data_IF_517346272448
#
_entry.id   IF_517346272448
#
_cell.length_a   1.000
_cell.length_b   1.000
_cell.length_c   1.000
_cell.angle_alpha   90.00
_cell.angle_beta   90.00
_cell.angle_gamma   90.00
#
_symmetry.space_group_name_H-M   'P 1'
#
loop_
_entity.id
_entity.type
_entity.pdbx_description
1 polymer ?
#
# COMPACT_ATOMS: atom_id res chain seq x y z
N UNK A 1 10.55 -4.95 -24.97
CA UNK A 1 9.68 -4.14 -26.04
C UNK A 1 10.60 -4.38 -26.81
N UNK A 2 9.97 -5.75 -27.76
CA UNK A 2 10.18 -6.05 -29.16
C UNK A 2 8.86 -6.47 -29.73
N UNK A 3 8.71 -6.06 -31.08
CA UNK A 3 6.98 -6.51 -31.04
C UNK A 3 5.97 -6.28 -30.53
N UNK A 4 5.50 -5.11 -30.97
CA UNK A 4 3.89 -4.36 -30.82
C UNK A 4 3.20 -4.77 -29.86
N UNK A 5 3.27 -4.11 -28.62
CA UNK A 5 2.04 -4.08 -27.58
C UNK A 5 0.70 -3.97 -27.99
N UNK A 6 -0.13 -5.11 -28.10
CA UNK A 6 -1.61 -4.07 -29.03
C UNK A 6 -1.95 -3.76 -27.73
N UNK A 7 -2.51 -2.26 -28.12
CA UNK A 7 -3.37 -1.53 -27.42
C UNK A 7 -4.92 -1.71 -27.36
N UNK A 8 -5.58 -2.20 -26.23
CA UNK A 8 -6.84 -2.69 -26.02
C UNK A 8 -7.80 -1.22 -26.58
N UNK A 9 -8.62 -1.16 -27.67
CA UNK A 9 -9.23 -0.25 -28.11
C UNK A 9 -10.31 0.11 -26.48
N UNK A 10 -9.57 1.76 -26.42
CA UNK A 10 -10.86 2.51 -25.08
C UNK A 10 -12.73 2.36 -25.74
N UNK A 11 -12.69 1.53 -26.96
CA UNK A 11 -14.05 1.70 -27.06
C UNK A 11 -14.92 -0.12 -27.03
N UNK A 12 -13.62 -0.82 -27.15
CA UNK A 12 -14.08 -2.45 -26.85
C UNK A 12 -15.05 -2.66 -25.49
N UNK A 13 -15.48 -3.55 -25.26
CA UNK A 13 -16.60 -4.43 -23.82
C UNK A 13 -14.69 -4.66 -23.10
N UNK A 14 -14.17 -5.14 -23.62
CA UNK A 14 -12.79 -5.78 -22.38
C UNK A 14 -12.53 -3.94 -21.56
N UNK A 15 -11.87 -3.09 -22.88
CA UNK A 15 -11.59 -1.97 -21.83
C UNK A 15 -12.45 -1.58 -20.67
N UNK A 16 -13.98 -1.16 -21.27
CA UNK A 16 -14.93 -1.26 -20.48
C UNK A 16 -15.37 -1.58 -19.16
N UNK A 17 -14.95 -2.98 -18.91
CA UNK A 17 -14.92 -3.85 -17.82
C UNK A 17 -13.75 -3.94 -17.58
N UNK A 18 -12.77 -3.89 -17.85
CA UNK A 18 -10.66 -3.28 -16.99
C UNK A 18 -11.27 -1.77 -16.54
N UNK A 19 -11.80 -0.70 -16.89
CA UNK A 19 -12.05 0.39 -16.55
C UNK A 19 -12.97 0.34 -15.30
N UNK A 20 -13.85 -0.43 -15.00
CA UNK A 20 -15.10 -0.89 -14.78
C UNK A 20 -14.76 -1.44 -12.77
N UNK A 21 -13.40 -2.59 -13.16
CA UNK A 21 -12.70 -3.10 -12.33
C UNK A 21 -11.39 -1.67 -11.57
N UNK A 22 -11.10 -1.21 -12.52
CA UNK A 22 -10.25 -0.32 -12.07
C UNK A 22 -11.18 0.98 -10.70
N UNK A 23 -11.89 1.64 -11.24
CA UNK A 23 -12.78 2.25 -10.76
C UNK A 23 -12.92 1.42 -9.94
N UNK A 24 -14.01 0.32 -9.74
CA UNK A 24 -14.35 -0.80 -8.39
C UNK A 24 -13.50 -0.73 -7.23
N UNK A 25 -12.24 -1.07 -7.78
CA UNK A 25 -10.28 -0.81 -6.78
C UNK A 25 -10.61 0.44 -6.04
N UNK A 26 -10.62 1.85 -6.94
CA UNK A 26 -10.38 3.06 -6.47
C UNK A 26 -11.20 3.29 -5.33
N UNK A 27 -12.25 2.75 -5.49
CA UNK A 27 -13.70 2.68 -4.47
C UNK A 27 -12.99 1.82 -3.13
N UNK A 28 -12.57 0.96 -3.88
CA UNK A 28 -12.88 0.12 -1.98
C UNK A 28 -11.04 0.53 -1.57
N UNK A 29 -10.50 0.93 -2.63
CA UNK A 29 -9.29 1.41 -1.85
C UNK A 29 -9.35 2.93 -0.86
N UNK A 30 -10.45 3.35 -0.97
CA UNK A 30 -10.89 4.78 -0.46
C UNK A 30 -11.25 5.72 -1.31
N UNK A 31 -10.71 5.70 -2.20
CA UNK A 31 -11.13 6.64 -4.08
C UNK A 31 -12.68 7.34 -3.50
N UNK A 32 -12.65 8.38 -3.21
CA UNK A 32 -13.79 9.28 -3.33
C UNK A 32 -13.74 10.59 -3.85
N UNK A 33 -14.17 11.22 -3.34
CA UNK A 33 -13.74 12.98 -4.05
C UNK A 33 -12.55 13.20 -3.58
N UNK A 34 -12.32 12.84 -2.43
CA UNK A 34 -10.62 13.33 -1.37
C UNK A 34 -10.11 12.25 -1.17
N UNK A 35 -10.20 10.87 -1.73
CA UNK A 35 -9.47 9.50 -1.67
C UNK A 35 -8.38 9.35 -2.47
N UNK A 36 -7.77 8.44 -2.00
CA UNK A 36 -5.98 8.10 -3.21
C UNK A 36 -7.09 7.82 -4.23
N UNK A 37 -6.24 8.39 -5.50
CA UNK A 37 -6.56 7.60 -7.21
C UNK A 37 -5.74 7.09 -7.57
N UNK A 38 -6.31 6.23 -8.26
CA UNK A 38 -4.99 4.82 -9.02
C UNK A 38 -4.59 5.98 -9.91
N UNK A 39 -3.21 5.21 -10.21
CA UNK A 39 -2.02 6.05 -11.12
C UNK A 39 -2.62 5.31 -12.49
N UNK A 40 -3.97 4.68 -12.91
CA UNK A 40 -4.37 4.27 -14.20
C UNK A 40 -3.98 5.41 -15.17
N UNK A 41 -2.82 5.08 -16.03
CA UNK A 41 -3.54 6.29 -17.66
C UNK A 41 -4.21 5.82 -18.61
N UNK A 42 -4.85 5.33 -18.72
CA UNK A 42 -5.85 4.25 -19.24
C UNK A 42 -5.39 4.20 -20.42
N UNK A 43 -4.53 3.24 -20.48
CA UNK A 43 -3.32 2.33 -21.72
C UNK A 43 -3.63 0.90 -21.18
N UNK A 44 -4.30 0.34 -21.71
CA UNK A 44 -4.70 -1.19 -21.73
C UNK A 44 -4.04 -2.43 -22.77
N UNK A 45 -2.86 -3.28 -22.44
CA UNK A 45 -2.53 -4.07 -23.23
C UNK A 45 -2.87 -5.15 -23.31
N UNK A 46 -3.12 -5.44 -24.53
CA UNK A 46 -2.67 -7.14 -24.57
C UNK A 46 -1.55 -7.72 -24.36
N UNK A 47 -1.91 -8.73 -22.98
CA UNK A 47 -0.44 -9.65 -22.69
C UNK A 47 -0.51 -11.01 -23.51
N UNK A 48 0.69 -10.45 -24.37
CA UNK A 48 0.66 -12.24 -25.64
C UNK A 48 1.56 -13.36 -24.83
N UNK A 49 2.02 -12.75 -23.77
CA UNK A 49 2.83 -14.47 -23.42
C UNK A 49 2.00 -15.02 -22.57
N UNK A 50 1.57 -16.38 -23.47
CA UNK A 50 0.82 -17.71 -22.38
C UNK A 50 0.91 -17.79 -20.86
N UNK A 51 2.33 -17.69 -20.66
CA UNK A 51 3.03 -17.84 -19.07
C UNK A 51 2.40 -16.62 -18.44
N UNK A 52 2.30 -15.11 -19.16
CA UNK A 52 1.86 -14.06 -18.52
C UNK A 52 0.56 -13.49 -17.80
N UNK A 53 -0.08 -13.54 -16.84
CA UNK A 53 -1.50 -13.24 -16.54
C UNK A 53 -1.95 -11.59 -16.79
N UNK A 54 -1.15 -10.48 -16.47
CA UNK A 54 -1.08 -9.36 -16.76
C UNK A 54 0.05 -9.12 -15.64
N UNK A 55 0.08 -7.36 -15.50
CA UNK A 55 0.79 -6.62 -15.40
C UNK A 55 0.47 -4.59 -14.76
N UNK A 56 0.95 -4.24 -14.14
CA UNK A 56 0.76 -3.36 -13.77
C UNK A 56 1.97 -2.22 -13.76
N UNK A 57 2.25 -1.48 -14.95
CA UNK A 57 3.68 -0.65 -15.64
C UNK A 57 3.52 0.42 -14.65
N UNK A 58 4.63 1.01 -14.16
CA UNK A 58 5.13 1.76 -13.08
C UNK A 58 4.63 3.63 -14.04
N UNK A 59 4.75 3.05 -15.73
CA UNK A 59 3.72 4.90 -15.77
C UNK A 59 2.07 4.75 -15.99
N UNK A 60 1.81 3.25 -15.59
CA UNK A 60 0.32 3.36 -14.72
C UNK A 60 -0.41 2.62 -15.80
N UNK A 61 -0.15 1.91 -16.79
CA UNK A 61 -0.55 0.93 -18.21
C UNK A 61 -0.63 0.32 -17.06
N UNK A 62 -1.90 -0.77 -17.90
CA UNK A 62 -2.05 -2.38 -17.29
C UNK A 62 -1.87 -3.06 -18.45
N UNK A 63 -1.18 -4.25 -18.59
CA UNK A 63 -0.74 -5.61 -19.67
C UNK A 63 -2.04 -6.68 -18.89
N UNK A 64 -3.11 -7.33 -19.98
CA UNK A 64 -3.59 -8.49 -19.36
C UNK A 64 -3.71 -9.84 -20.37
N UNK A 65 -3.70 -11.01 -19.90
CA UNK A 65 -3.55 -11.80 -20.65
C UNK A 65 -4.36 -11.86 -21.58
N UNK A 66 -4.65 -12.03 -22.92
CA UNK A 66 -5.80 -12.12 -23.66
C UNK A 66 -6.02 -13.87 -23.33
N UNK A 67 -5.54 -14.70 -23.35
CA UNK A 67 -5.82 -16.00 -22.80
C UNK A 67 -6.59 -16.39 -21.49
N UNK A 68 -5.48 -15.82 -20.79
CA UNK A 68 -5.95 -16.43 -19.20
C UNK A 68 -7.28 -15.20 -18.61
N UNK A 69 -7.67 -14.37 -19.35
CA UNK A 69 -8.20 -13.19 -18.12
C UNK A 69 -9.47 -12.66 -19.58
N UNK A 70 -9.09 -12.23 -20.75
CA UNK A 70 -10.08 -11.82 -21.60
C UNK A 70 -10.79 -12.75 -22.50
N UNK A 71 -10.50 -13.59 -23.13
CA UNK A 71 -10.77 -15.26 -23.44
C UNK A 71 -12.54 -15.70 -23.00
N UNK A 72 -11.76 -15.98 -21.20
CA UNK A 72 -12.91 -16.23 -20.49
C UNK A 72 -13.98 -15.31 -20.56
N UNK A 73 -13.35 -14.15 -20.26
CA UNK A 73 -14.49 -13.05 -19.69
C UNK A 73 -15.66 -13.12 -21.51
N UNK A 74 -15.29 -12.83 -22.56
CA UNK A 74 -15.81 -13.00 -23.46
C UNK A 74 -16.78 -14.11 -23.74
N UNK A 75 -16.08 -15.14 -23.78
CA UNK A 75 -16.69 -16.57 -23.92
C UNK A 75 -18.15 -16.57 -22.86
N UNK A 76 -18.01 -16.18 -21.73
CA UNK A 76 -19.19 -16.20 -20.50
C UNK A 76 -20.07 -15.21 -20.91
N UNK A 77 -19.71 -13.67 -21.77
CA UNK A 77 -20.59 -12.60 -22.04
C UNK A 77 -21.36 -13.48 -22.92
N UNK A 78 -20.78 -14.27 -23.83
CA UNK A 78 -21.82 -14.57 -25.44
C UNK A 78 -22.25 -16.06 -25.03
N UNK A 79 -22.42 -16.55 -23.62
CA UNK A 79 -22.78 -17.74 -23.56
C UNK A 79 -24.36 -17.78 -23.55
N UNK A 80 -25.15 -18.98 -24.15
CA UNK A 80 -26.45 -19.12 -23.98
C UNK A 80 -27.03 -20.01 -23.07
N UNK A 81 -25.87 -20.58 -22.48
CA UNK A 81 -26.14 -21.41 -21.10
C UNK A 81 -25.68 -20.90 -19.91
N UNK A 82 -26.00 -21.90 -18.86
CA UNK A 82 -25.15 -21.82 -17.31
C UNK A 82 -23.72 -22.23 -18.10
N UNK A 83 -23.08 -21.56 -17.18
CA UNK A 83 -21.13 -22.27 -16.80
C UNK A 83 -21.38 -23.22 -16.22
N UNK A 84 -20.44 -23.62 -16.78
CA UNK A 84 -20.30 -25.16 -15.98
C UNK A 84 -18.75 -24.94 -14.70
N UNK A 85 -19.04 -25.40 -13.65
CA UNK A 85 -17.84 -25.08 -12.92
C UNK A 85 -16.67 -25.06 -13.36
N UNK A 86 -16.15 -25.60 -14.13
CA UNK A 86 -14.79 -25.19 -14.59
C UNK A 86 -14.80 -24.00 -14.91
N UNK A 87 -15.74 -23.36 -15.96
CA UNK A 87 -15.85 -22.03 -16.79
C UNK A 87 -16.05 -20.93 -15.42
N UNK A 88 -16.69 -21.27 -14.59
CA UNK A 88 -16.94 -20.16 -13.19
C UNK A 88 -16.04 -20.20 -12.76
N UNK A 89 -15.43 -21.55 -12.32
CA UNK A 89 -13.68 -21.06 -11.58
C UNK A 89 -12.42 -20.29 -12.37
N UNK A 90 -12.20 -20.61 -13.89
CA UNK A 90 -11.45 -19.47 -14.74
C UNK A 90 -11.76 -18.06 -14.63
N UNK A 91 -13.53 -17.93 -15.24
CA UNK A 91 -14.11 -16.43 -14.48
C UNK A 91 -14.01 -15.69 -13.26
N UNK A 92 -13.76 -16.50 -12.42
CA UNK A 92 -13.14 -16.10 -10.81
C UNK A 92 -11.84 -15.42 -11.33
N UNK A 93 -11.04 -16.45 -11.95
CA UNK A 93 -9.36 -16.03 -11.43
C UNK A 93 -9.44 -14.99 -12.12
N UNK A 94 -9.84 -15.13 -13.35
CA UNK A 94 -9.44 -13.78 -14.72
C UNK A 94 -10.01 -12.40 -13.91
N UNK A 95 -11.18 -12.45 -12.76
CA UNK A 95 -11.35 -11.08 -12.50
C UNK A 95 -10.38 -10.88 -10.86
N UNK A 96 -10.14 -12.18 -10.62
CA UNK A 96 -8.99 -12.12 -9.45
C UNK A 96 -8.06 -11.42 -10.25
N UNK A 97 -7.07 -11.36 -11.42
CA UNK A 97 -6.19 -10.95 -11.66
C UNK A 97 -6.12 -9.68 -11.97
N UNK A 98 -7.50 -9.35 -13.17
CA UNK A 98 -7.96 -7.96 -13.02
C UNK A 98 -7.93 -7.26 -12.04
N UNK A 99 -7.89 -7.21 -10.64
CA UNK A 99 -8.52 -6.46 -9.09
C UNK A 99 -7.05 -6.68 -8.69
N UNK A 100 -6.41 -7.67 -8.90
CA UNK A 100 -4.89 -7.99 -8.61
C UNK A 100 -4.24 -6.51 -9.13
N UNK A 101 -4.11 -6.73 -10.42
CA UNK A 101 -3.11 -5.57 -11.51
C UNK A 101 -3.91 -4.34 -11.04
N UNK A 102 -5.21 -4.12 -11.32
CA UNK A 102 -6.15 -3.07 -10.77
C UNK A 102 -5.33 -2.26 -9.45
N UNK A 103 -5.03 -3.01 -8.19
CA UNK A 103 -4.70 -2.82 -6.82
C UNK A 103 -3.09 -2.27 -6.57
N UNK A 104 -1.83 -3.27 -7.83
CA UNK A 104 -1.28 -2.45 -7.83
C UNK A 104 -0.69 -1.33 -8.64
N UNK A 105 -1.66 -0.49 -8.93
CA UNK A 105 -2.05 0.91 -9.40
C UNK A 105 -2.47 1.91 -8.24
N UNK A 106 -2.80 1.41 -7.36
CA UNK A 106 -3.20 2.37 -5.80
C UNK A 106 -1.87 2.97 -5.23
N UNK A 107 -0.70 2.28 -5.57
CA UNK A 107 0.27 2.43 -5.07
C UNK A 107 1.27 3.79 -5.92
N UNK A 108 1.42 4.61 -5.25
CA UNK A 108 2.15 5.80 -5.81
C UNK A 108 3.90 5.40 -5.94
N UNK A 109 4.03 5.55 -7.78
CA UNK A 109 5.46 5.57 -7.76
C UNK A 109 6.43 6.53 -7.13
N UNK A 110 6.90 5.73 -5.93
CA UNK A 110 8.18 6.58 -5.14
C UNK A 110 9.71 6.99 -5.69
N UNK A 111 9.69 8.27 -5.25
CA UNK A 111 10.94 8.33 -5.36
C UNK A 111 12.20 8.27 -4.42
N UNK A 112 13.08 7.51 -5.62
CA UNK A 112 14.03 6.96 -5.11
C UNK A 112 15.30 7.85 -4.30
N UNK A 113 15.05 8.85 -4.09
CA UNK A 113 16.05 9.69 -3.91
C UNK A 113 15.53 10.45 -2.42
N UNK A 114 13.92 10.11 -2.54
CA UNK A 114 13.21 10.21 -0.92
C UNK A 114 14.32 10.26 -0.12
N UNK A 115 14.08 11.11 1.57
CA UNK A 115 14.51 10.87 2.44
C UNK A 115 14.29 9.06 2.84
N UNK A 116 14.89 8.32 3.33
CA UNK A 116 14.52 6.72 4.09
C UNK A 116 13.66 6.36 3.17
N UNK A 117 13.80 6.28 1.71
CA UNK A 117 13.67 5.66 0.65
C UNK A 117 14.24 4.16 0.85
N UNK A 118 13.28 3.12 0.56
CA UNK A 118 13.99 1.64 0.64
C UNK A 118 13.86 1.03 -0.51
N UNK A 119 15.22 0.23 -0.98
CA UNK A 119 15.02 -0.46 -2.24
C UNK A 119 13.49 -1.36 -2.45
N UNK A 120 13.71 -1.38 -3.64
CA UNK A 120 12.55 -2.62 -4.19
C UNK A 120 13.58 -3.96 -4.29
N UNK A 121 13.28 -4.88 -3.01
CA UNK A 121 14.13 -5.98 -2.75
C UNK A 121 13.55 -7.01 -2.71
N UNK A 122 13.73 -8.37 -2.23
CA UNK A 122 12.94 -9.78 -2.22
C UNK A 122 11.69 -9.29 -1.12
N UNK A 123 12.06 -8.62 0.08
CA UNK A 123 11.30 -8.67 1.05
C UNK A 123 10.24 -7.47 0.94
N UNK A 124 10.40 -6.67 -0.10
CA UNK A 124 9.25 -5.35 -0.11
C UNK A 124 8.85 -6.23 -1.47
N UNK A 125 9.00 -7.15 -2.22
CA UNK A 125 8.38 -7.71 -3.62
C UNK A 125 7.18 -8.53 -2.58
N UNK A 126 8.10 -9.86 -1.86
CA UNK A 126 6.99 -10.72 -1.15
C UNK A 126 5.87 -9.83 -0.55
N UNK A 127 6.17 -8.85 0.47
CA UNK A 127 5.14 -7.82 1.15
C UNK A 127 4.29 -7.08 0.07
N UNK A 128 4.76 -6.54 -0.83
CA UNK A 128 3.74 -5.68 -1.69
C UNK A 128 3.10 -7.18 -2.31
N UNK A 129 2.72 -7.64 -2.94
CA UNK A 129 2.47 -8.96 -3.39
C UNK A 129 0.98 -9.46 -2.93
N UNK A 130 1.86 -9.86 -1.51
CA UNK A 130 1.45 -10.73 -0.13
C UNK A 130 0.18 -9.33 -0.09
N UNK A 131 0.26 -7.86 0.51
CA UNK A 131 -0.89 -6.76 0.36
C UNK A 131 -1.75 -6.95 -0.73
N UNK A 132 -1.21 -6.90 -2.00
CA UNK A 132 -1.98 -6.89 -2.64
C UNK A 132 -3.41 -7.80 -3.04
N UNK A 133 -2.82 -9.06 -2.90
CA UNK A 133 -3.52 -10.08 -2.91
C UNK A 133 -4.23 -10.64 -2.21
N UNK A 134 -3.93 -10.07 -0.14
CA UNK A 134 -4.52 -10.01 0.61
C UNK A 134 -5.63 -9.22 0.32
N UNK A 135 -5.79 -7.97 0.12
CA UNK A 135 -6.75 -7.18 -0.56
C UNK A 135 -7.77 -7.54 -1.79
N UNK A 136 -6.93 -7.86 -2.46
CA UNK A 136 -7.64 -8.53 -4.09
C UNK A 136 -8.78 -9.76 -3.14
N UNK A 137 -8.32 -10.82 -2.69
CA UNK A 137 -9.71 -11.98 -2.35
C UNK A 137 -10.38 -11.09 -1.46
N UNK A 138 -10.01 -10.33 -0.38
CA UNK A 138 -10.90 -9.64 0.37
C UNK A 138 -12.18 -8.85 -0.25
N UNK A 139 -11.59 -8.51 -1.39
CA UNK A 139 -12.60 -7.58 -2.38
C UNK A 139 -13.30 -8.02 -3.06
N UNK A 140 -12.87 -9.65 -3.43
CA UNK A 140 -13.49 -10.05 -5.14
C UNK A 140 -14.70 -10.44 -5.13
N UNK A 141 -15.70 -10.47 -4.26
CA UNK A 141 -17.21 -11.25 -4.25
C UNK A 141 -17.49 -9.65 -4.36
N UNK A 142 -17.59 -8.34 -4.12
CA UNK A 142 -17.73 -7.26 -3.14
C UNK A 142 -17.76 -6.47 -5.11
N UNK A 143 -16.34 -6.90 -5.83
CA UNK A 143 -16.20 -6.57 -7.16
C UNK A 143 -16.86 -6.92 -8.02
N UNK A 144 -16.96 -8.48 -8.16
CA UNK A 144 -17.64 -9.29 -9.08
C UNK A 144 -19.31 -8.93 -8.71
N UNK A 145 -19.77 -9.06 -8.02
CA UNK A 145 -20.96 -8.23 -7.57
C UNK A 145 -21.60 -6.84 -8.15
N UNK A 146 -20.61 -5.54 -8.33
CA UNK A 146 -20.74 -4.38 -9.28
C UNK A 146 -20.59 -4.48 -10.30
N UNK A 147 -19.01 -5.35 -10.67
CA UNK A 147 -18.46 -5.22 -12.04
C UNK A 147 -19.51 -6.05 -12.81
N UNK A 148 -19.91 -6.97 -12.69
CA UNK A 148 -20.88 -8.00 -13.37
C UNK A 148 -22.03 -7.70 -13.75
N UNK A 149 -22.72 -6.72 -13.60
CA UNK A 149 -24.03 -6.04 -13.44
C UNK A 149 -24.07 -5.23 -14.83
N UNK A 150 -22.93 -4.36 -15.07
CA UNK A 150 -22.93 -3.30 -15.30
C UNK A 150 -22.09 -3.96 -17.22
N UNK A 151 -21.40 -5.05 -16.78
CA UNK A 151 -20.70 -5.48 -18.03
C UNK A 151 -21.35 -6.44 -18.73
N UNK A 152 -22.84 -6.83 -18.17
CA UNK A 152 -23.66 -7.75 -18.93
C UNK A 152 -23.43 -9.25 -18.53
N UNK A 153 -22.53 -9.46 -17.43
CA UNK A 153 -21.79 -10.87 -16.72
C UNK A 153 -23.01 -11.38 -15.68
N UNK A 154 -24.06 -10.68 -15.39
CA UNK A 154 -25.41 -11.15 -14.55
C UNK A 154 -25.96 -12.26 -14.19
N UNK A 155 -25.51 -12.91 -15.21
CA UNK A 155 -26.24 -14.45 -15.48
C UNK A 155 -25.10 -15.89 -15.01
N UNK A 156 -23.65 -15.20 -15.05
CA UNK A 156 -22.31 -15.67 -14.39
C UNK A 156 -22.28 -15.77 -12.59
N UNK A 157 -22.73 -14.32 -12.08
CA UNK A 157 -22.00 -14.08 -11.30
C UNK A 157 -22.76 -14.84 -9.89
N UNK A 158 -23.88 -15.66 -9.80
CA UNK A 158 -24.35 -16.58 -9.11
C UNK A 158 -23.42 -17.71 -9.35
N UNK A 159 -22.72 -18.49 -10.34
CA UNK A 159 -22.10 -19.57 -10.86
C UNK A 159 -20.28 -18.89 -10.03
N UNK A 160 -20.31 -17.71 -10.36
CA UNK A 160 -18.53 -17.47 -9.99
C UNK A 160 -18.49 -17.40 -8.56
N UNK A 161 -19.61 -16.99 -7.87
CA UNK A 161 -19.16 -16.38 -6.12
C UNK A 161 -19.51 -17.51 -5.98
N UNK A 162 -19.88 -18.56 -6.12
CA UNK A 162 -19.78 -20.09 -5.64
C UNK A 162 -18.42 -20.43 -5.79
N UNK A 163 -17.44 -20.08 -6.19
CA UNK A 163 -16.13 -20.91 -6.86
C UNK A 163 -15.34 -20.96 -5.21
N UNK A 164 -14.54 -21.07 -5.36
CA UNK A 164 -13.76 -21.11 -3.92
C UNK A 164 -12.66 -19.93 -4.70
N UNK A 165 -12.33 -19.61 -3.73
CA UNK A 165 -11.00 -18.30 -4.17
C UNK A 165 -9.71 -19.23 -4.34
N UNK A 166 -8.68 -18.94 -4.60
CA UNK A 166 -6.90 -19.64 -5.09
C UNK A 166 -6.58 -18.15 -4.93
N UNK A 167 -5.49 -18.65 -3.91
CA UNK A 167 -4.84 -17.20 -3.58
C UNK A 167 -3.12 -17.80 -4.20
N UNK A 168 -2.85 -16.79 -5.23
CA UNK A 168 -1.53 -17.42 -6.37
C UNK A 168 -0.43 -16.79 -5.44
N UNK A 169 -0.22 -16.33 -4.26
CA UNK A 169 1.28 -16.27 -3.43
C UNK A 169 0.83 -16.97 -2.36
N UNK A 170 0.70 -17.91 -2.08
CA UNK A 170 0.86 -19.26 -0.53
C UNK A 170 2.19 -18.63 0.32
N UNK A 171 3.04 -18.24 -0.09
CA UNK A 171 4.15 -17.52 1.04
C UNK A 171 4.12 -15.86 1.08
N UNK A 172 3.64 -15.27 0.34
CA UNK A 172 3.14 -14.00 0.41
C UNK A 172 1.91 -13.68 1.66
N UNK A 173 1.03 -13.96 0.78
CA UNK A 173 -0.26 -13.32 1.61
C UNK A 173 -0.55 -13.55 3.19
N UNK A 174 -0.29 -14.88 3.58
CA UNK A 174 -0.39 -15.12 4.76
C UNK A 174 0.60 -14.00 6.07
N UNK A 175 1.73 -14.24 5.19
CA UNK A 175 2.66 -12.99 5.75
C UNK A 175 2.11 -11.87 5.72
N UNK A 176 1.46 -10.95 4.95
CA UNK A 176 1.33 -9.46 4.66
C UNK A 176 0.44 -9.35 5.52
N UNK A 177 -1.15 -10.88 5.66
CA UNK A 177 -1.91 -10.70 6.60
C UNK A 177 -1.54 -10.28 7.76
N UNK A 178 -0.87 -11.08 8.24
CA UNK A 178 -0.39 -11.51 10.13
C UNK A 178 0.59 -10.24 10.45
N UNK A 179 1.07 -9.53 9.65
CA UNK A 179 1.58 -8.18 9.62
C UNK A 179 0.85 -7.15 10.00
N UNK A 180 -0.49 -7.27 8.56
CA UNK A 180 -1.37 -6.21 9.00
C UNK A 180 -2.03 -6.17 10.04
N UNK A 181 -2.69 -7.31 10.43
CA UNK A 181 -3.07 -7.82 11.95
C UNK A 181 -2.33 -7.11 13.13
N UNK A 182 -1.03 -7.20 13.06
CA UNK A 182 -0.03 -6.90 14.18
C UNK A 182 -0.24 -5.48 14.31
N UNK A 183 0.00 -4.72 13.30
CA UNK A 183 0.16 -3.23 13.24
C UNK A 183 -1.20 -2.50 13.47
N UNK A 184 -2.43 -3.17 13.28
CA UNK A 184 -3.57 -2.98 13.20
C UNK A 184 -3.74 -3.20 14.87
N UNK A 185 -3.42 -4.17 15.50
CA UNK A 185 -3.73 -4.49 17.09
C UNK A 185 -2.71 -3.16 17.93
N UNK A 186 -1.29 -2.87 17.41
CA UNK A 186 -0.45 -1.78 18.00
C UNK A 186 -1.23 -0.51 18.04
N UNK A 187 -1.52 -0.09 16.47
CA UNK A 187 -1.92 1.16 16.07
C UNK A 187 -3.41 1.94 16.40
N UNK A 188 -4.02 0.62 16.93
CA UNK A 188 -5.39 0.87 17.53
C UNK A 188 -6.33 1.09 15.96
N UNK A 189 -5.57 0.82 14.55
CA UNK A 189 -6.64 0.92 13.22
C UNK A 189 -7.40 -0.94 13.56
N UNK A 190 -8.50 -0.86 12.82
CA UNK A 190 -8.41 -2.55 11.88
C UNK A 190 -7.42 -2.39 10.68
N UNK A 191 -7.30 -4.05 11.14
CA UNK A 191 -6.99 -4.12 10.00
C UNK A 191 -6.84 -4.32 8.33
N UNK A 192 -8.30 -4.10 7.94
CA UNK A 192 -8.55 -3.08 6.79
C UNK A 192 -8.30 -1.88 6.57
N UNK A 193 -8.18 -1.06 7.57
CA UNK A 193 -7.67 0.24 7.45
C UNK A 193 -6.03 0.38 7.37
N UNK A 194 -5.47 -0.65 8.12
CA UNK A 194 -4.08 -0.68 7.94
C UNK A 194 -3.73 -1.11 6.11
N UNK A 195 -4.34 -2.25 5.90
CA UNK A 195 -4.20 -2.54 4.37
C UNK A 195 -4.62 -1.72 3.65
N UNK A 196 -5.06 -1.01 3.70
CA UNK A 196 -5.99 0.12 2.90
C UNK A 196 -4.76 1.36 3.30
N UNK A 197 -3.87 1.94 4.18
CA UNK A 197 -3.03 2.44 4.38
C UNK A 197 -1.98 2.26 3.63
N UNK A 198 -1.30 0.91 3.68
CA UNK A 198 -0.38 0.60 3.20
C UNK A 198 -0.32 -0.10 1.18
N UNK A 199 -1.52 -0.12 0.92
CA UNK A 199 -1.92 -0.46 -0.06
C UNK A 199 -1.80 1.11 -1.14
N UNK A 200 -1.77 2.45 -0.22
CA UNK A 200 -2.30 3.24 -0.91
C UNK A 200 -0.77 4.45 -0.69
N UNK A 201 0.27 3.84 -0.30
CA UNK A 201 1.65 3.94 0.11
C UNK A 201 2.47 4.04 -0.81
N UNK A 202 2.88 4.91 -0.78
CA UNK A 202 4.80 4.95 -2.17
C UNK A 202 5.46 3.78 -1.94
N UNK A 203 5.94 3.16 -3.16
CA UNK A 203 6.08 2.01 -2.64
C UNK A 203 7.43 1.92 -2.23
N UNK A 204 8.64 3.00 -2.20
CA UNK A 204 9.44 3.57 -1.44
C UNK A 204 9.50 3.73 0.01
N UNK A 205 8.41 4.02 0.80
CA UNK A 205 8.00 4.76 1.76
C UNK A 205 7.02 3.41 2.86
N UNK A 206 6.20 2.77 2.18
CA UNK A 206 5.35 1.50 2.44
C UNK A 206 5.78 1.46 3.84
N UNK A 207 7.03 0.87 4.18
CA UNK A 207 7.76 0.64 5.61
C UNK A 207 8.02 1.54 6.33
N UNK A 208 8.15 2.96 5.90
CA UNK A 208 8.04 3.82 6.81
C UNK A 208 6.50 4.24 7.39
N UNK A 209 5.60 3.97 6.66
CA UNK A 209 4.10 3.91 6.78
C UNK A 209 3.90 3.14 7.87
N UNK A 210 4.49 1.50 7.80
CA UNK A 210 3.74 0.64 8.00
C UNK A 210 4.39 0.93 9.94
N UNK A 211 5.67 1.51 9.80
CA UNK A 211 6.56 1.36 11.39
C UNK A 211 5.38 2.77 11.74
N UNK A 212 5.45 4.20 11.09
CA UNK A 212 4.74 5.38 11.38
C UNK A 212 3.68 4.73 12.13
N UNK A 213 2.39 4.17 11.80
CA UNK A 213 1.49 3.51 12.24
C UNK A 213 1.73 3.11 14.09
N UNK A 214 2.61 2.51 14.30
CA UNK A 214 3.37 2.02 15.57
C UNK A 214 3.57 3.23 16.46
N UNK A 215 4.40 4.07 15.98
CA UNK A 215 5.35 5.27 16.13
C UNK A 215 4.16 6.49 17.16
N UNK A 216 3.40 6.62 16.31
CA UNK A 216 2.58 7.71 16.68
C UNK A 216 1.64 7.61 17.76
N UNK A 217 1.46 5.66 17.92
CA UNK A 217 0.92 5.12 18.87
C UNK A 217 1.29 5.01 20.06
N UNK A 218 2.68 4.43 19.74
CA UNK A 218 3.73 3.51 20.77
C UNK A 218 4.71 4.08 21.51
N UNK A 219 4.55 5.39 21.11
CA UNK A 219 6.26 6.40 20.98
C UNK A 219 5.51 7.57 21.67
N UNK A 220 5.03 8.13 22.72
CA UNK A 220 4.56 9.88 22.52
C UNK A 220 5.20 10.25 23.32
N UNK A 221 6.25 10.08 23.69
CA UNK A 221 7.20 10.71 24.44
C UNK A 221 8.68 11.00 23.67
N UNK A 222 8.56 10.04 22.20
CA UNK A 222 9.86 10.12 21.30
C UNK A 222 10.09 11.62 20.59
N UNK A 223 10.78 12.62 20.82
CA UNK A 223 11.10 13.89 19.34
C UNK A 223 11.27 13.22 18.30
N UNK A 224 10.48 14.62 17.88
CA UNK A 224 10.48 14.26 16.05
C UNK A 224 11.53 14.53 15.51
N UNK A 225 12.99 15.03 15.69
CA UNK A 225 14.20 14.70 15.88
C UNK A 225 14.74 13.17 15.53
N UNK A 226 13.93 12.30 16.14
CA UNK A 226 14.70 11.29 16.26
C UNK A 226 13.90 10.31 15.67
N UNK A 227 12.49 10.61 14.80
CA UNK A 227 11.70 9.91 14.30
C UNK A 227 12.47 8.51 12.84
N UNK A 228 13.11 9.87 12.42
CA UNK A 228 13.74 9.25 11.06
C UNK A 228 14.96 7.83 11.55
N UNK A 229 15.42 7.82 12.68
CA UNK A 229 16.28 6.51 13.45
C UNK A 229 15.47 5.07 13.86
N UNK A 230 14.27 5.65 14.73
CA UNK A 230 13.78 4.96 15.14
C UNK A 230 13.01 4.38 13.98
N UNK A 231 12.71 4.73 12.82
CA UNK A 231 12.20 4.40 11.37
C UNK A 231 12.55 3.20 11.40
N UNK A 232 14.11 3.67 11.08
CA UNK A 232 15.18 2.02 10.58
C UNK A 232 15.15 1.14 11.73
N UNK A 233 15.01 1.30 12.98
CA UNK A 233 15.36 0.62 14.10
C UNK A 233 13.97 -0.23 13.78
N UNK A 234 12.84 0.04 13.64
CA UNK A 234 11.81 -0.91 13.67
C UNK A 234 11.49 -1.21 11.99
N UNK A 235 12.06 -0.65 11.43
CA UNK A 235 11.93 -1.43 9.78
C UNK A 235 12.93 -2.55 9.58
N UNK A 236 14.34 -2.47 10.49
CA UNK A 236 14.95 -3.90 9.91
C UNK A 236 14.63 -5.12 10.25
N UNK A 237 14.26 -5.65 11.52
CA UNK A 237 13.66 -6.62 11.67
C UNK A 237 12.15 -6.78 10.71
N UNK A 238 11.66 -6.25 10.41
CA UNK A 238 10.13 -6.57 9.67
C UNK A 238 11.21 -7.08 8.19
N UNK A 239 12.03 -6.59 7.20
CA UNK A 239 12.20 -6.35 6.11
C UNK A 239 13.74 -8.06 6.08
N UNK A 240 14.43 -7.77 7.31
CA UNK A 240 15.15 -9.37 7.52
C UNK A 240 14.42 -10.44 7.02
N UNK A 241 13.50 -10.21 8.31
CA UNK A 241 12.19 -11.41 8.55
C UNK A 241 11.83 -12.08 7.17
N UNK A 242 11.29 -11.16 6.36
CA UNK A 242 10.58 -11.40 5.39
C UNK A 242 11.18 -11.56 4.09
N UNK A 243 12.61 -11.57 3.72
CA UNK A 243 13.46 -11.49 2.96
C UNK A 243 13.63 -12.76 2.14
N UNK A 244 13.39 -13.65 3.03
CA UNK A 244 14.12 -15.04 2.17
C UNK A 244 12.69 -16.55 1.59
N UNK A 245 11.07 -14.91 1.69
CA UNK A 245 10.12 -15.34 1.39
C UNK A 245 9.68 -15.79 -0.28
N UNK A 246 10.50 -14.83 -1.03
CA UNK A 246 10.74 -15.11 -2.47
C UNK A 246 11.15 -16.62 -2.83
N UNK A 247 12.33 -17.05 -2.18
CA UNK A 247 12.96 -18.54 -2.28
C UNK A 247 12.04 -19.73 -1.38
N UNK A 248 10.68 -19.18 -0.84
CA UNK A 248 9.93 -19.71 0.06
C UNK A 248 9.20 -20.55 -1.44
N UNK A 249 7.99 -18.87 -1.97
CA UNK A 249 7.31 -19.11 -3.03
C UNK A 249 7.76 -19.95 -4.26
N UNK A 250 8.84 -19.85 -4.53
CA UNK A 250 9.46 -20.55 -5.81
C UNK A 250 9.93 -21.97 -5.45
N UNK A 251 9.93 -22.46 -4.18
CA UNK A 251 10.31 -23.54 -3.97
C UNK A 251 9.02 -24.88 -4.55
N UNK A 252 9.12 -25.30 -5.50
CA UNK A 252 8.67 -26.76 -6.06
C UNK A 252 8.37 -27.54 -5.14
N UNK A 253 9.20 -27.94 -4.07
CA UNK A 253 9.21 -28.98 -3.56
C UNK A 253 8.39 -28.88 -1.95
N UNK A 254 8.06 -27.57 -1.93
CA UNK A 254 6.77 -27.15 -0.87
C UNK A 254 5.54 -27.09 -1.51
N UNK A 255 4.32 -28.29 -0.67
CA UNK A 255 3.05 -27.43 -0.97
C UNK A 255 2.41 -26.48 -0.34
N UNK A 256 1.51 -25.82 -0.87
CA UNK A 256 0.26 -24.27 -0.38
C UNK A 256 0.99 -24.43 0.94
N UNK A 257 0.50 -25.51 1.77
CA UNK A 257 0.10 -25.88 3.26
C UNK A 257 1.34 -25.01 3.70
N UNK A 258 2.55 -25.83 3.33
CA UNK A 258 4.45 -25.74 3.85
C UNK A 258 4.78 -24.24 3.26
N UNK A 259 4.09 -23.75 2.01
CA UNK A 259 5.02 -22.51 1.75
C UNK A 259 3.66 -21.16 2.70
N UNK A 260 2.42 -21.46 2.95
CA UNK A 260 1.94 -20.71 4.24
C UNK A 260 2.64 -20.53 5.35
N UNK A 261 2.64 -22.24 6.00
CA UNK A 261 3.09 -22.13 7.43
C UNK A 261 4.69 -21.48 7.18
N UNK A 262 5.74 -21.60 6.70
CA UNK A 262 6.97 -20.97 6.80
C UNK A 262 6.72 -19.28 6.24
N UNK A 263 5.77 -19.06 5.71
CA UNK A 263 5.40 -17.50 5.37
C UNK A 263 4.41 -16.81 6.46
N UNK A 264 3.80 -17.57 7.70
CA UNK A 264 3.45 -17.46 8.51
C UNK A 264 4.83 -17.17 10.04
N UNK A 265 5.29 -18.23 9.90
CA UNK A 265 6.73 -18.07 10.66
C UNK A 265 7.59 -16.84 10.40
N UNK A 266 7.81 -16.59 9.25
CA UNK A 266 8.59 -15.24 9.03
C UNK A 266 8.08 -14.26 9.24
N UNK A 267 6.19 -13.67 9.46
CA UNK A 267 5.38 -13.09 9.60
C UNK A 267 5.94 -12.85 11.27
N UNK A 268 5.72 -14.04 11.96
CA UNK A 268 5.62 -13.83 13.13
C UNK A 268 7.08 -13.46 13.93
N UNK A 269 8.49 -13.73 12.90
CA UNK A 269 9.43 -13.23 13.53
C UNK A 269 9.98 -11.90 13.25
N UNK A 270 8.85 -11.89 12.04
CA UNK A 270 9.22 -10.12 11.91
C UNK A 270 8.39 -9.15 13.11
N UNK A 271 7.33 -9.65 13.80
CA UNK A 271 6.82 -9.26 14.72
C UNK A 271 6.95 -9.26 16.09
N UNK A 272 7.90 -10.20 16.51
CA UNK A 272 8.78 -10.64 17.54
C UNK A 272 9.68 -9.53 17.38
N UNK A 273 10.54 -9.11 16.36
CA UNK A 273 11.74 -8.34 16.47
C UNK A 273 11.52 -7.32 16.41
N UNK A 274 10.16 -6.32 15.51
CA UNK A 274 9.65 -5.01 15.68
C UNK A 274 9.21 -5.15 17.47
N UNK A 275 8.73 -5.91 18.26
CA UNK A 275 8.44 -5.64 19.88
C UNK A 275 9.64 -4.89 20.35
N UNK A 276 10.10 -6.34 20.00
CA UNK A 276 11.69 -6.31 20.87
C UNK A 276 12.25 -4.78 21.09
N UNK A 277 12.38 -4.63 19.95
CA UNK A 277 12.96 -3.13 18.80
C UNK A 277 12.18 -1.41 19.91
N UNK A 278 10.73 -2.19 19.75
CA UNK A 278 9.49 -1.08 20.08
C UNK A 278 9.55 -1.27 21.60
N UNK A 279 9.43 -1.96 22.61
CA UNK A 279 10.15 -1.95 24.02
C UNK A 279 11.04 -1.20 24.14
N UNK A 280 12.33 -1.52 23.69
CA UNK A 280 13.70 -1.30 24.01
C UNK A 280 13.68 0.48 23.56
N UNK A 281 13.23 1.00 23.11
CA UNK A 281 12.81 1.91 22.08
C UNK A 281 11.98 3.04 23.35
N UNK A 282 11.03 2.60 23.23
CA UNK A 282 10.16 2.94 24.96
C UNK A 282 10.98 3.20 25.89
N UNK A 283 11.97 1.65 26.47
CA UNK A 283 12.34 2.06 27.80
C UNK A 283 13.18 3.34 27.75
N UNK A 284 14.14 3.71 26.68
CA UNK A 284 15.38 5.17 26.66
C UNK A 284 14.52 6.15 26.46
N UNK A 285 13.39 6.00 25.89
CA UNK A 285 12.43 7.43 25.96
C UNK A 285 11.60 7.82 27.87
N UNK A 286 11.66 6.73 28.20
CA UNK A 286 10.69 6.71 29.11
C UNK A 286 11.98 7.28 30.46
N UNK A 287 13.27 6.39 30.42
CA UNK A 287 14.41 7.07 31.28
C UNK A 287 14.58 8.24 30.95
N UNK A 288 15.02 8.74 29.83
CA UNK A 288 14.99 9.92 29.52
C UNK A 288 13.89 10.88 29.51
N UNK A 289 12.66 11.09 29.59
CA UNK A 289 11.65 11.98 29.64
C UNK A 289 11.79 12.80 30.87
N UNK A 290 12.32 12.60 32.20
CA UNK A 290 12.15 13.33 33.57
C UNK A 290 13.22 14.60 33.34
N UNK A 291 14.40 14.10 32.55
CA UNK A 291 15.80 15.19 32.16
C UNK A 291 15.00 16.46 30.78
N UNK A 292 14.07 15.87 30.64
CA UNK A 292 13.11 16.76 29.18
C UNK A 292 12.11 17.91 29.99
N UNK A 293 11.48 17.10 31.59
CA UNK A 293 10.33 17.76 31.78
C UNK A 293 10.91 18.95 32.63
N UNK A 294 11.74 19.17 33.44
CA UNK A 294 12.19 20.18 33.76
C UNK A 294 12.68 21.63 32.74
N UNK A 295 12.44 21.38 31.65
CA UNK A 295 13.61 22.56 30.34
C UNK A 295 12.37 22.80 29.74
N UNK A 296 11.46 21.69 29.92
CA UNK A 296 9.94 21.98 28.75
C UNK A 296 8.81 21.93 29.36
N UNK A 297 8.94 21.97 30.91
CA UNK A 297 8.20 22.51 31.97
C UNK A 297 8.57 24.34 32.07
N UNK A 298 9.84 25.20 31.81
CA UNK A 298 10.63 26.09 31.90
C UNK A 298 10.22 26.69 30.64
N UNK A 299 10.16 25.82 29.79
CA UNK A 299 10.24 26.60 28.12
C UNK A 299 8.35 26.73 28.19
N UNK A 300 7.36 25.65 28.68
CA UNK A 300 6.23 26.37 29.11
C UNK A 300 6.03 27.46 29.64
N UNK A 301 6.48 27.48 30.82
CA UNK A 301 6.38 28.86 31.67
C UNK A 301 6.78 30.35 30.75
N UNK A 302 7.63 30.11 29.87
CA UNK A 302 8.01 31.22 29.34
C UNK A 302 7.37 31.06 28.08
N UNK A 303 6.85 30.39 27.50
CA UNK A 303 6.07 30.31 26.32
C UNK A 303 4.45 30.81 27.11
N UNK A 304 3.92 30.40 27.54
CA UNK A 304 2.33 30.59 28.17
C UNK A 304 2.40 31.80 29.00
N UNK A 305 3.24 32.67 29.05
CA UNK A 305 2.83 33.97 29.22
C UNK A 305 2.77 34.06 31.06
N UNK A 306 2.55 32.92 31.46
CA UNK A 306 2.48 32.94 32.90
C UNK A 306 3.54 33.59 33.64
N UNK A 307 3.94 34.97 33.50
CA UNK A 307 4.72 35.96 34.43
C UNK A 307 4.74 34.88 35.59
N UNK A 308 6.20 35.17 36.37
CA UNK A 308 6.23 33.85 37.54
C UNK A 308 5.25 34.71 38.56
N UNK A 309 5.13 34.41 39.68
CA UNK A 309 4.05 35.35 40.51
C UNK A 309 5.21 35.89 41.19
N UNK A 310 4.30 37.10 40.62
CA UNK A 310 5.44 38.72 41.34
C UNK A 310 4.78 38.87 42.71
N UNK A 311 5.92 38.50 43.81
CA UNK A 311 6.57 39.14 44.80
C UNK A 311 6.72 40.42 44.72
N UNK A 312 5.36 41.14 45.19
CA UNK A 312 4.98 42.72 44.99
C UNK A 312 6.58 43.40 45.00
N UNK A 313 6.72 44.15 43.64
CA UNK A 313 6.92 46.02 44.29
C UNK A 313 6.53 46.63 43.80
N UNK A 314 6.03 47.54 43.92
CA UNK A 314 5.49 48.80 43.03
C UNK A 314 5.79 49.84 42.59
N UNK A 315 5.79 50.56 41.46
CA UNK A 315 5.93 51.78 40.78
C UNK A 315 5.86 52.04 39.25
N UNK A 316 4.88 52.53 39.17
CA UNK A 316 4.20 53.82 37.91
C UNK A 316 5.08 54.40 36.98
N UNK A 317 4.61 54.34 35.96
CA UNK A 317 4.41 55.47 34.99
C UNK A 317 5.50 55.40 33.87
N UNK A 318 4.69 55.87 32.39
CA UNK A 318 5.46 55.99 31.04
C UNK A 318 4.90 55.44 29.81
N UNK A 319 4.17 55.51 29.25
CA UNK A 319 4.05 56.21 27.81
C UNK A 319 5.28 55.94 26.51
N UNK A 320 5.55 55.69 25.45
CA UNK A 320 4.07 56.14 24.67
C UNK A 320 4.49 55.54 23.62
N UNK A 321 3.13 55.07 22.17
CA UNK A 321 3.53 55.28 20.60
C UNK A 321 4.40 54.66 20.36
N UNK A 322 4.53 53.66 19.62
CA UNK A 322 4.26 53.39 17.75
C UNK A 322 4.79 52.55 17.11
N UNK A 323 3.59 52.65 15.84
CA UNK A 323 3.21 51.00 14.50
C UNK A 323 4.67 51.90 13.82
N UNK A 324 4.72 50.24 12.97
CA UNK A 324 4.95 50.04 11.70
C UNK A 324 5.04 48.53 10.99
N UNK A 325 4.04 49.04 10.03
CA UNK A 325 3.76 48.01 8.80
C UNK A 325 5.01 47.42 8.08
N UNK A 326 5.06 46.32 7.59
CA UNK A 326 5.68 46.09 6.75
C UNK A 326 5.56 44.64 5.76
N UNK A 327 5.47 44.17 4.64
CA UNK A 327 5.11 43.39 4.10
C UNK A 327 6.11 42.74 3.07
N UNK A 328 6.24 41.49 3.14
CA UNK A 328 7.08 41.00 1.97
C UNK A 328 6.77 39.88 1.32
N UNK A 329 6.43 40.14 -0.18
CA UNK A 329 6.31 39.05 -1.30
C UNK A 329 7.12 38.32 -1.40
N UNK A 330 6.74 37.00 -2.18
CA UNK A 330 7.10 36.23 -3.64
C UNK A 330 8.45 35.40 -3.82
N UNK A 331 8.22 34.45 -3.88
CA UNK A 331 9.21 33.82 -4.58
C UNK A 331 8.46 32.72 -5.38
N UNK A 332 7.88 32.64 -6.39
CA UNK A 332 8.06 31.59 -7.65
C UNK A 332 9.16 31.36 -8.55
N UNK A 333 9.51 30.11 -8.66
CA UNK A 333 10.49 29.69 -9.84
C UNK A 333 10.93 28.30 -9.81
N UNK A 334 10.38 28.02 -10.81
CA UNK A 334 11.03 27.27 -11.99
C UNK A 334 10.92 25.55 -11.83
N UNK A 335 10.18 25.07 -12.35
CA UNK A 335 10.05 23.54 -13.04
C UNK A 335 11.43 23.79 -13.97
N UNK A 336 12.27 22.63 -14.53
CA UNK A 336 12.55 22.35 -15.86
C UNK A 336 12.72 20.67 -15.87
N UNK A 337 12.22 20.47 -17.33
CA UNK A 337 11.96 18.64 -16.97
C UNK A 337 13.50 18.13 -17.46
N UNK A 338 13.98 17.32 -16.39
CA UNK A 338 14.73 16.22 -17.40
C UNK A 338 14.22 14.79 -17.20
N UNK A 339 13.84 14.66 -18.74
CA UNK A 339 14.46 13.29 -19.41
C UNK A 339 14.76 12.11 -18.18
N UNK A 340 13.95 11.42 -18.20
CA UNK A 340 14.24 9.99 -17.79
C UNK A 340 14.92 8.89 -18.97
N UNK A 341 15.78 7.85 -18.66
CA UNK A 341 15.69 6.91 -19.54
C UNK A 341 15.21 5.70 -18.70
N UNK A 342 14.39 4.79 -19.90
CA UNK A 342 13.60 3.55 -20.23
C UNK A 342 13.75 2.70 -18.81
N UNK A 343 13.01 1.86 -18.98
CA UNK A 343 12.68 0.86 -17.53
C UNK A 343 13.29 -0.52 -18.14
N UNK A 344 13.77 -0.87 -17.09
CA UNK A 344 14.19 -2.50 -16.98
C UNK A 344 13.70 -3.56 -16.76
N UNK A 345 13.18 -4.56 -17.34
CA UNK A 345 12.15 -5.87 -16.71
C UNK A 345 13.08 -6.26 -16.16
N UNK A 346 12.18 -6.85 -14.72
CA UNK A 346 12.27 -8.24 -14.15
C UNK A 346 10.80 -8.62 -14.48
N UNK A 347 11.59 -10.13 -15.81
CA UNK A 347 11.10 -11.19 -15.95
C UNK A 347 10.91 -11.71 -14.67
N UNK A 348 10.03 -11.90 -13.99
CA UNK A 348 10.02 -13.53 -13.45
C UNK A 348 9.49 -14.13 -13.69
N UNK A 349 10.02 -15.85 -14.17
CA UNK A 349 9.86 -16.92 -14.50
C UNK A 349 10.22 -17.92 -13.84
#
# INVERSE_FOLDING_TARGET
MTDDDVEISPSSWEYRLVAAVVHAVERRAGGGVDGPRTRWNRELLAETDPDDLGGASVDGSLSVSVVHVLEPLREARDLDRPLTAGEAWKLRQAIATLIHEAAHLMTPVGDRTAPEAYPLDDAATAYDEGLVEHWTHRNLDSVITEVFADAGLDGAAAAVLSQPGYDAYPAYTPAARHLSDALAERSGLTSTQVTQKLLCADDRQRWNVAVDLVIDKQLPLMPEAHRAQVRRQLVAPLRESLSGLGAVEDDESLDYEQQSDEAVKAAQSAIAGLDRELESIQRKYQIEAPQLSPDLARLRAVTSGQAPPAGATDQRAGVTDRATTGPHSGSSGQQGPRRQPGPHRHGLG
#
